data_IF_088207683176
#
_entry.id   IF_088207683176
#
_cell.length_a   1.000
_cell.length_b   1.000
_cell.length_c   1.000
_cell.angle_alpha   90.00
_cell.angle_beta   90.00
_cell.angle_gamma   90.00
#
_symmetry.space_group_name_H-M   'P 1'
#
loop_
_entity.id
_entity.type
_entity.pdbx_description
1 polymer ?
#
# COMPACT_ATOMS: atom_id res chain seq x y z
N UNK A 1 -8.88 48.67 1.08
CA UNK A 1 -9.41 48.23 0.18
C UNK A 1 -8.49 47.26 -0.44
N UNK A 2 -8.40 45.94 0.62
CA UNK A 2 -7.43 45.55 0.52
C UNK A 2 -7.55 43.87 -0.68
N UNK A 3 -7.01 44.11 -1.83
CA UNK A 3 -6.81 43.07 -3.13
C UNK A 3 -5.90 41.63 -2.34
N UNK A 4 -7.15 41.11 -2.46
CA UNK A 4 -7.21 39.57 -1.91
C UNK A 4 -6.26 38.82 -3.56
N UNK A 5 -4.89 38.64 -3.87
CA UNK A 5 -4.76 38.27 -5.36
C UNK A 5 -4.51 36.68 -4.92
N UNK A 6 -5.90 35.78 -5.27
CA UNK A 6 -6.15 34.31 -5.47
C UNK A 6 -4.76 33.67 -6.68
N UNK A 7 -4.00 33.05 -6.13
CA UNK A 7 -3.02 32.05 -6.70
C UNK A 7 -3.79 30.76 -7.06
N UNK A 8 -4.30 30.80 -7.92
CA UNK A 8 -4.69 29.88 -8.63
C UNK A 8 -3.67 29.04 -9.28
N UNK A 9 -3.16 27.99 -8.47
CA UNK A 9 -2.22 26.93 -9.11
C UNK A 9 -2.83 26.37 -9.88
N UNK A 10 -2.38 26.14 -11.38
CA UNK A 10 -2.73 25.72 -12.38
C UNK A 10 -1.87 23.85 -12.45
N UNK A 11 -3.30 23.35 -11.45
CA UNK A 11 -3.32 21.49 -11.77
C UNK A 11 -2.78 21.31 -12.86
N UNK A 12 -1.80 20.91 -13.77
CA UNK A 12 -1.33 20.14 -14.66
C UNK A 12 -1.69 18.62 -14.42
N UNK A 13 -2.72 18.48 -15.49
CA UNK A 13 -3.40 17.40 -15.48
C UNK A 13 -2.49 16.64 -16.41
N UNK A 14 -1.63 15.86 -15.78
CA UNK A 14 -0.61 14.80 -16.09
C UNK A 14 -1.92 13.51 -16.53
N UNK A 15 -1.51 13.04 -17.67
CA UNK A 15 -2.62 11.69 -18.14
C UNK A 15 -2.12 10.92 -17.74
N UNK A 16 -2.86 10.58 -16.23
CA UNK A 16 -2.55 9.08 -15.80
C UNK A 16 -3.69 8.09 -16.30
N UNK A 17 -3.36 6.80 -16.35
CA UNK A 17 -3.98 5.67 -16.61
C UNK A 17 -4.76 5.21 -15.97
N UNK A 18 -4.31 5.47 -14.37
CA UNK A 18 -5.55 4.95 -13.14
C UNK A 18 -6.41 6.22 -13.34
N UNK A 19 -8.03 5.68 -12.62
CA UNK A 19 -9.10 5.96 -12.30
C UNK A 19 -8.99 6.74 -11.65
N UNK A 20 -8.71 6.39 -10.06
CA UNK A 20 -8.34 7.23 -9.29
C UNK A 20 -6.66 7.17 -9.02
N UNK A 21 -6.45 8.82 -8.29
CA UNK A 21 -5.22 8.86 -7.80
C UNK A 21 -4.86 9.84 -6.89
N UNK A 22 -4.03 9.97 -5.94
CA UNK A 22 -3.58 11.09 -4.72
C UNK A 22 -2.56 11.19 -4.82
N UNK A 23 -1.75 11.97 -4.63
CA UNK A 23 -0.22 12.46 -4.24
C UNK A 23 -0.21 13.14 -3.46
N UNK A 24 0.39 13.10 -2.02
CA UNK A 24 0.38 14.36 -0.95
C UNK A 24 2.06 14.19 -0.47
N UNK A 25 2.21 15.43 -0.16
CA UNK A 25 3.38 15.61 0.71
C UNK A 25 3.40 15.30 2.01
N UNK A 26 3.79 14.06 2.27
CA UNK A 26 3.32 13.53 4.14
C UNK A 26 4.21 14.79 5.04
N UNK A 27 4.65 15.67 4.77
CA UNK A 27 4.99 17.05 6.18
C UNK A 27 4.17 17.96 5.78
N UNK A 28 3.30 18.31 5.00
CA UNK A 28 2.54 19.18 5.03
C UNK A 28 1.42 19.18 4.68
N UNK A 29 0.89 17.96 4.25
CA UNK A 29 -0.65 17.07 3.93
C UNK A 29 -1.00 18.14 2.49
N UNK A 30 0.17 18.49 2.17
CA UNK A 30 0.07 19.51 0.45
C UNK A 30 -0.45 18.32 -0.69
N UNK A 31 -2.00 18.48 -1.28
CA UNK A 31 -1.73 17.72 -2.67
C UNK A 31 -1.34 18.00 -3.63
N UNK A 32 -0.32 16.76 -4.72
CA UNK A 32 0.70 17.43 -5.32
C UNK A 32 -0.40 16.85 -6.41
N UNK A 33 -0.82 15.75 -6.48
CA UNK A 33 -1.50 15.41 -7.47
C UNK A 33 -2.64 14.57 -7.16
N UNK A 34 -4.18 14.91 -8.18
CA UNK A 34 -5.00 14.13 -7.56
C UNK A 34 -5.78 13.74 -8.87
N UNK A 35 -6.56 12.89 -8.86
CA UNK A 35 -7.82 12.78 -10.03
C UNK A 35 -8.54 11.89 -9.27
N UNK A 36 -9.93 12.04 -8.99
CA UNK A 36 -11.45 11.31 -8.62
C UNK A 36 -10.42 10.50 -7.00
N UNK A 37 -10.21 11.49 -6.48
CA UNK A 37 -9.73 10.94 -4.89
C UNK A 37 -10.67 10.44 -4.12
N UNK A 38 -11.62 10.26 -3.97
CA UNK A 38 -13.08 10.21 -3.29
C UNK A 38 -14.00 9.47 -4.11
N UNK A 39 -13.35 8.37 -5.23
CA UNK A 39 -14.16 7.39 -5.64
C UNK A 39 -14.32 6.31 -5.15
N UNK A 40 -15.30 5.59 -4.46
CA UNK A 40 -15.17 4.46 -3.95
C UNK A 40 -14.96 3.57 -5.18
N UNK A 41 -13.72 2.26 -5.02
CA UNK A 41 -13.44 1.59 -5.93
C UNK A 41 -12.95 0.60 -4.82
N UNK A 42 -12.88 -0.89 -5.74
CA UNK A 42 -12.16 -2.16 -4.93
C UNK A 42 -10.56 -1.87 -5.54
N UNK A 43 -9.90 -2.59 -3.98
CA UNK A 43 -8.82 -2.09 -3.66
C UNK A 43 -7.47 -3.25 -3.66
N UNK A 44 -8.40 -4.40 -4.34
CA UNK A 44 -7.52 -5.76 -3.88
C UNK A 44 -7.28 -6.13 -2.63
N UNK A 45 -5.25 -6.21 -3.07
CA UNK A 45 -4.31 -6.80 -1.76
C UNK A 45 -3.43 -5.41 -1.15
N UNK A 46 -4.31 -4.07 -1.15
CA UNK A 46 -4.40 -2.87 -0.83
C UNK A 46 -4.27 -3.15 0.81
N UNK A 47 -5.55 -3.70 0.27
CA UNK A 47 -6.46 -4.48 2.15
C UNK A 47 -5.50 -5.39 2.94
N UNK A 48 -4.19 -6.07 2.63
CA UNK A 48 -3.22 -6.73 3.58
C UNK A 48 -2.85 -5.84 4.38
N UNK A 49 -2.59 -4.61 3.79
CA UNK A 49 -1.72 -3.11 4.88
C UNK A 49 -2.81 -3.15 6.26
N UNK A 50 -4.02 -3.01 6.16
CA UNK A 50 -4.99 -3.07 7.20
C UNK A 50 -4.97 -4.43 8.12
N UNK A 51 -5.10 -5.58 7.73
CA UNK A 51 -4.44 -6.64 7.44
C UNK A 51 -3.35 -6.70 8.75
N UNK A 52 -2.23 -6.40 8.38
CA UNK A 52 -1.17 -6.07 9.16
C UNK A 52 -1.03 -5.82 10.21
N UNK A 53 -1.53 -4.23 10.11
CA UNK A 53 -1.91 -3.12 10.99
C UNK A 53 -2.75 -4.15 12.70
N UNK A 54 -4.05 -4.49 12.03
CA UNK A 54 -4.64 -5.31 12.67
C UNK A 54 -3.93 -6.31 13.82
N UNK A 55 -3.21 -7.48 12.76
CA UNK A 55 -2.56 -8.36 13.28
C UNK A 55 -1.12 -7.97 14.47
N UNK A 56 -0.65 -6.67 13.78
CA UNK A 56 0.58 -6.49 15.01
C UNK A 56 -0.18 -5.79 16.52
N UNK A 57 -1.84 -4.96 15.97
CA UNK A 57 -2.06 -4.41 17.35
C UNK A 57 -2.08 -5.50 18.23
N UNK A 58 -2.95 -6.50 17.33
CA UNK A 58 -3.36 -7.63 19.32
C UNK A 58 -1.91 -8.41 19.56
N UNK A 59 -0.59 -7.79 19.57
CA UNK A 59 0.69 -7.85 20.25
C UNK A 59 0.79 -9.45 20.55
N UNK A 60 0.20 -10.30 19.38
CA UNK A 60 0.20 -12.09 19.60
C UNK A 60 2.09 -11.87 19.27
N UNK A 61 2.19 -13.27 19.65
CA UNK A 61 3.71 -13.88 19.73
C UNK A 61 4.37 -13.75 17.90
N UNK A 62 5.14 -13.10 17.81
CA UNK A 62 5.52 -13.05 16.27
C UNK A 62 6.37 -14.71 16.14
N UNK A 63 6.60 -15.81 16.97
CA UNK A 63 7.58 -16.64 16.50
C UNK A 63 6.70 -18.11 17.34
N UNK A 64 5.24 -17.44 17.61
CA UNK A 64 4.28 -18.90 17.22
C UNK A 64 4.25 -19.17 16.32
N UNK A 65 4.24 -20.52 16.20
CA UNK A 65 3.81 -21.25 14.81
C UNK A 65 2.63 -21.00 14.82
N UNK A 66 2.08 -20.66 13.09
CA UNK A 66 1.06 -21.36 12.41
C UNK A 66 0.79 -22.30 11.61
N UNK A 67 -0.19 -22.96 11.79
CA UNK A 67 -0.61 -24.22 10.78
C UNK A 67 -1.29 -23.51 9.99
N UNK A 68 -0.72 -23.66 8.20
CA UNK A 68 -1.62 -23.52 7.23
C UNK A 68 -2.77 -24.47 7.42
N UNK A 69 -3.81 -23.82 7.10
CA UNK A 69 -5.02 -24.90 7.00
C UNK A 69 -5.77 -24.83 5.88
N UNK A 70 -6.64 -25.84 5.57
CA UNK A 70 -7.75 -25.97 4.23
C UNK A 70 -8.51 -24.86 4.32
N UNK A 71 -9.13 -24.02 5.45
CA UNK A 71 -9.81 -23.02 5.29
C UNK A 71 -8.89 -21.61 5.38
N UNK A 72 -8.02 -21.78 4.81
CA UNK A 72 -6.85 -20.91 3.99
C UNK A 72 -6.95 -21.10 2.89
N UNK A 73 -7.40 -21.40 2.25
CA UNK A 73 -7.24 -21.54 0.59
C UNK A 73 -8.46 -20.88 -0.08
N UNK A 74 -8.01 -20.24 -0.94
CA UNK A 74 -8.94 -19.19 -1.58
C UNK A 74 -9.97 -19.75 -2.38
N UNK A 75 -11.01 -19.64 -2.16
CA UNK A 75 -12.33 -19.69 -2.38
C UNK A 75 -12.99 -18.87 -3.24
N UNK A 76 -12.97 -17.80 -3.32
CA UNK A 76 -13.71 -16.24 -3.77
C UNK A 76 -13.03 -16.76 -5.48
N UNK A 77 -11.07 -16.56 -5.52
CA UNK A 77 -11.07 -16.28 -6.88
C UNK A 77 -9.96 -17.32 -8.00
N UNK A 78 -9.85 -18.30 -6.80
CA UNK A 78 -9.17 -19.68 -6.68
C UNK A 78 -7.43 -19.35 -7.00
N UNK A 79 -6.99 -18.59 -6.05
CA UNK A 79 -6.05 -17.99 -6.18
C UNK A 79 -4.84 -19.13 -6.16
N UNK A 80 -3.93 -19.13 -6.36
CA UNK A 80 -2.63 -20.24 -6.24
C UNK A 80 -1.73 -19.77 -5.13
N UNK A 81 -1.64 -20.16 -4.06
CA UNK A 81 -0.40 -20.05 -2.81
C UNK A 81 0.77 -21.07 -3.10
N UNK A 82 2.07 -20.62 -3.08
CA UNK A 82 3.67 -21.40 -2.96
C UNK A 82 3.17 -21.64 -1.39
N UNK A 83 2.40 -21.49 -0.29
CA UNK A 83 2.45 -22.10 0.71
C UNK A 83 1.57 -22.95 1.23
N UNK A 84 2.16 -24.22 1.03
CA UNK A 84 1.12 -25.52 0.91
C UNK A 84 0.51 -25.70 2.48
N UNK A 85 -0.96 -26.18 2.21
CA UNK A 85 -1.55 -26.59 2.76
C UNK A 85 -1.11 -27.69 4.08
N UNK A 86 -0.84 -27.69 5.49
CA UNK A 86 -0.26 -28.51 6.44
C UNK A 86 1.19 -27.96 6.79
N UNK A 87 1.57 -26.81 6.27
CA UNK A 87 2.94 -26.42 7.00
C UNK A 87 2.35 -25.13 7.97
N UNK A 88 3.60 -25.18 8.84
CA UNK A 88 3.47 -24.19 10.35
C UNK A 88 4.72 -23.51 9.90
N UNK A 89 4.52 -22.09 10.40
CA UNK A 89 5.01 -21.57 10.03
C UNK A 89 5.79 -20.14 10.67
N UNK A 90 6.20 -19.52 11.59
CA UNK A 90 6.51 -18.60 12.47
C UNK A 90 5.41 -17.77 12.25
N UNK A 91 4.48 -17.21 12.81
CA UNK A 91 3.45 -15.50 12.21
C UNK A 91 4.17 -14.44 12.26
N UNK A 92 5.57 -14.20 12.58
CA UNK A 92 6.58 -13.09 11.56
C UNK A 92 6.65 -13.61 10.07
N UNK A 93 6.84 -14.57 9.63
CA UNK A 93 7.34 -14.94 8.51
C UNK A 93 6.24 -15.27 7.50
N UNK A 94 4.54 -15.69 8.46
CA UNK A 94 3.61 -15.61 7.32
C UNK A 94 3.19 -13.79 6.79
N UNK A 95 3.48 -13.37 8.26
CA UNK A 95 3.33 -11.99 8.13
C UNK A 95 3.92 -11.12 6.51
N UNK A 96 5.30 -11.82 6.81
CA UNK A 96 6.43 -12.17 5.77
C UNK A 96 5.70 -11.55 4.23
N UNK A 97 5.28 -13.30 3.85
CA UNK A 97 4.37 -13.65 3.19
C UNK A 97 3.40 -13.06 2.78
N UNK A 98 2.66 -12.44 3.90
CA UNK A 98 1.44 -11.74 3.53
C UNK A 98 1.54 -10.59 2.78
N UNK A 99 2.69 -9.53 2.91
CA UNK A 99 2.75 -8.69 2.75
C UNK A 99 3.71 -7.96 1.47
N UNK A 100 4.89 -8.93 1.74
CA UNK A 100 6.08 -8.79 0.77
C UNK A 100 5.81 -9.35 -1.07
N UNK A 101 5.17 -10.88 -1.08
CA UNK A 101 4.43 -11.60 -2.21
C UNK A 101 3.14 -11.62 -2.32
N UNK A 102 2.29 -10.60 -1.40
CA UNK A 102 1.21 -10.29 -1.38
C UNK A 102 0.12 -11.79 -0.96
N UNK A 103 0.64 -13.11 -0.38
CA UNK A 103 0.13 -14.26 -0.82
C UNK A 103 -0.94 -14.31 -0.08
N UNK A 104 -2.11 -14.63 -0.19
CA UNK A 104 -3.67 -14.80 0.33
C UNK A 104 -3.97 -15.50 1.04
N UNK A 105 -3.66 -16.98 1.22
CA UNK A 105 -3.28 -18.23 2.06
C UNK A 105 -2.50 -17.61 3.30
N UNK A 106 -1.62 -16.84 2.99
CA UNK A 106 -0.82 -16.15 4.41
C UNK A 106 -1.66 -14.90 5.15
N UNK A 107 -2.42 -14.22 4.79
CA UNK A 107 -3.30 -13.20 4.78
C UNK A 107 -4.60 -13.89 5.37
N UNK A 108 -5.29 -14.87 5.06
CA UNK A 108 -6.18 -15.61 5.36
C UNK A 108 -6.36 -16.37 6.69
N UNK A 109 -4.57 -17.19 7.03
CA UNK A 109 -4.16 -17.91 8.11
C UNK A 109 -4.04 -16.72 9.07
N UNK A 110 -3.40 -15.69 8.60
CA UNK A 110 -3.02 -14.57 10.46
C UNK A 110 -4.59 -14.11 10.83
N UNK A 111 -5.99 -13.81 9.60
CA UNK A 111 -6.83 -13.32 10.28
C UNK A 111 -7.56 -14.63 11.33
N UNK A 112 -7.51 -16.13 10.17
CA UNK A 112 -7.92 -17.33 11.40
C UNK A 112 -7.52 -17.64 12.85
N UNK A 113 -5.76 -16.63 12.63
CA UNK A 113 -5.34 -17.47 13.98
C UNK A 113 -5.21 -15.80 14.95
N UNK A 114 -6.31 -15.39 14.47
CA UNK A 114 -6.40 -14.12 15.47
C UNK A 114 -7.20 -13.85 16.70
N UNK A 115 -6.68 -13.57 17.96
CA UNK A 115 -7.35 -13.48 18.53
C UNK A 115 -8.80 -13.30 18.97
N UNK A 116 -9.75 -14.41 18.93
CA UNK A 116 -11.02 -14.42 19.05
C UNK A 116 -11.81 -15.24 17.49
N UNK A 117 -10.37 -15.52 16.44
CA UNK A 117 -11.03 -15.87 15.38
C UNK A 117 -11.20 -14.75 14.21
N UNK A 118 -12.28 -15.31 13.34
CA UNK A 118 -12.23 -14.35 11.65
C UNK A 118 -12.78 -13.35 12.28
N UNK A 119 -14.02 -13.51 13.10
CA UNK A 119 -15.19 -12.41 13.23
C UNK A 119 -14.33 -11.51 14.42
N UNK A 120 -14.04 -11.79 15.44
CA UNK A 120 -12.70 -10.62 16.04
C UNK A 120 -11.96 -10.35 15.27
N UNK A 121 -11.21 -10.84 14.23
CA UNK A 121 -10.34 -9.89 13.58
C UNK A 121 -11.53 -9.00 12.60
N UNK A 122 -12.20 -9.17 11.94
CA UNK A 122 -13.20 -8.31 10.56
C UNK A 122 -13.83 -7.29 11.96
N UNK A 123 -14.08 -7.46 13.42
CA UNK A 123 -14.76 -6.69 14.47
C UNK A 123 -13.75 -5.15 14.92
N UNK A 124 -11.72 -6.20 14.73
CA UNK A 124 -10.69 -5.33 15.25
C UNK A 124 -10.56 -4.11 13.74
N UNK A 125 -10.75 -5.03 12.65
CA UNK A 125 -10.56 -4.01 10.92
C UNK A 125 -11.29 -3.00 11.16
N UNK A 126 -13.16 -3.05 11.64
CA UNK A 126 -14.06 -2.14 11.77
C UNK A 126 -13.17 -0.54 12.20
N UNK A 127 -13.05 -1.57 13.90
CA UNK A 127 -12.78 -0.21 14.85
C UNK A 127 -11.16 0.48 14.76
N UNK A 128 -10.43 -0.12 13.56
CA UNK A 128 -9.51 0.13 13.18
C UNK A 128 -9.51 1.90 12.46
N UNK A 129 -10.53 0.94 11.04
CA UNK A 129 -11.34 1.91 10.09
C UNK A 129 -12.03 3.15 10.45
N UNK A 130 -12.54 3.06 11.71
CA UNK A 130 -13.06 4.23 12.29
C UNK A 130 -12.44 5.22 13.03
N UNK A 131 -11.27 4.64 13.79
CA UNK A 131 -10.21 5.32 14.54
C UNK A 131 -9.59 6.03 13.58
N UNK A 132 -9.14 5.58 12.44
CA UNK A 132 -8.43 5.87 11.06
C UNK A 132 -9.05 7.31 10.62
N UNK A 133 -10.36 7.15 10.78
CA UNK A 133 -11.57 8.01 9.66
C UNK A 133 -11.60 7.78 8.63
N UNK A 134 -11.40 6.42 8.24
CA UNK A 134 -11.48 6.24 7.22
C UNK A 134 -12.90 5.31 6.56
N UNK A 135 -14.10 6.78 6.61
CA UNK A 135 -15.54 6.80 6.35
C UNK A 135 -15.63 6.27 4.92
N UNK A 136 -15.28 6.13 4.14
CA UNK A 136 -14.99 5.65 2.61
C UNK A 136 -14.72 4.07 2.31
N UNK A 137 -14.23 3.45 3.58
CA UNK A 137 -13.77 1.80 3.31
C UNK A 137 -14.36 1.11 4.05
N UNK A 138 -14.53 -0.26 3.11
CA UNK A 138 -15.20 -1.55 3.44
C UNK A 138 -14.27 -2.10 3.47
N UNK A 139 -14.06 -3.05 4.46
CA UNK A 139 -13.02 -4.38 4.28
C UNK A 139 -14.01 -5.80 4.84
N UNK A 140 -14.23 -6.41 4.43
CA UNK A 140 -15.09 -8.18 4.70
C UNK A 140 -13.87 -8.96 4.99
N UNK A 141 -12.99 -9.22 4.32
CA UNK A 141 -12.00 -10.27 5.00
C UNK A 141 -10.43 -9.74 4.68
N UNK A 142 -9.44 -10.56 4.76
CA UNK A 142 -8.19 -10.16 4.98
C UNK A 142 -7.41 -10.35 3.97
N UNK A 143 -7.55 -10.51 2.55
CA UNK A 143 -6.88 -10.75 1.47
C UNK A 143 -7.12 -10.01 0.43
N UNK A 144 -8.30 -9.13 0.52
CA UNK A 144 -8.88 -7.81 -0.85
C UNK A 144 -9.17 -8.83 -1.80
N UNK A 145 -9.42 -9.73 -2.08
CA UNK A 145 -10.22 -11.03 -2.96
C UNK A 145 -11.41 -11.00 -3.22
N UNK A 146 -12.63 -10.39 -1.90
CA UNK A 146 -13.86 -9.41 -2.43
C UNK A 146 -13.58 -8.56 -2.77
N UNK A 147 -14.70 -7.78 -4.17
CA UNK A 147 -15.04 -7.00 -4.58
C UNK A 147 -15.09 -5.80 -3.73
N UNK A 148 -15.76 -6.28 -2.62
CA UNK A 148 -16.48 -5.39 -1.54
C UNK A 148 -15.51 -5.07 -0.96
N UNK A 149 -14.02 -5.61 -0.72
CA UNK A 149 -13.21 -4.56 -0.35
C UNK A 149 -12.87 -3.51 -0.71
N UNK A 150 -13.42 -2.31 -0.60
CA UNK A 150 -13.47 -0.90 -1.49
C UNK A 150 -13.01 -0.07 -0.72
N UNK A 151 -12.46 0.90 -1.18
CA UNK A 151 -12.03 2.27 -0.23
C UNK A 151 -12.08 3.24 -1.59
N UNK A 152 -11.40 4.40 -0.63
CA UNK A 152 -10.61 5.83 -1.52
C UNK A 152 -9.45 5.81 -2.14
N UNK A 153 -8.66 6.81 -2.56
CA UNK A 153 -7.75 6.97 -2.41
C UNK A 153 -7.31 8.28 -1.61
N UNK A 154 -8.32 8.97 -0.94
CA UNK A 154 -7.82 9.93 -0.08
C UNK A 154 -8.00 8.98 1.20
N UNK A 155 -8.65 8.04 1.66
CA UNK A 155 -8.72 7.21 2.79
C UNK A 155 -7.96 6.06 2.92
N UNK A 156 -7.09 5.74 1.46
CA UNK A 156 -6.17 4.84 1.59
C UNK A 156 -4.44 5.58 1.55
N UNK A 157 -4.23 6.66 1.95
CA UNK A 157 -3.34 7.58 2.17
C UNK A 157 -3.26 8.09 3.79
N UNK A 158 -4.46 7.83 4.41
CA UNK A 158 -4.30 7.63 5.97
C UNK A 158 -4.07 6.36 6.07
N UNK A 159 -4.46 5.01 5.61
CA UNK A 159 -3.78 3.81 5.84
C UNK A 159 -2.49 3.97 5.87
N UNK A 160 -1.72 4.21 4.45
CA UNK A 160 -0.61 4.53 4.21
C UNK A 160 0.18 5.12 5.22
N UNK A 161 0.09 6.46 5.88
CA UNK A 161 0.81 6.78 7.26
C UNK A 161 0.27 6.22 8.28
N UNK A 162 -0.42 5.61 8.61
CA UNK A 162 -0.86 4.64 9.80
C UNK A 162 0.29 3.55 9.27
N UNK A 163 0.03 2.90 8.37
CA UNK A 163 0.91 1.85 7.97
C UNK A 163 2.44 1.73 8.58
N UNK A 164 2.96 3.11 7.78
CA UNK A 164 4.06 3.73 8.17
C UNK A 164 5.06 3.77 9.46
N UNK A 165 3.84 3.81 10.25
CA UNK A 165 4.19 3.80 11.85
C UNK A 165 4.69 2.36 12.01
N UNK A 166 4.37 1.28 11.90
CA UNK A 166 4.48 -0.03 12.27
C UNK A 166 5.92 -0.45 11.67
N UNK A 167 6.92 -0.80 12.44
CA UNK A 167 8.86 -1.02 11.72
C UNK A 167 8.47 -2.54 11.32
N UNK A 168 7.56 -3.09 11.28
CA UNK A 168 7.54 -4.60 10.86
C UNK A 168 6.87 -4.39 9.40
N UNK A 169 5.86 -3.07 9.00
CA UNK A 169 5.24 -3.30 7.82
C UNK A 169 6.22 -2.35 6.41
N UNK A 170 7.07 -1.84 7.33
CA UNK A 170 7.98 -0.80 6.52
C UNK A 170 9.05 -1.89 6.42
N UNK A 171 9.38 -2.11 7.01
CA UNK A 171 10.55 -3.69 6.63
C UNK A 171 10.07 -4.23 5.55
N UNK A 172 9.17 -5.12 5.85
CA UNK A 172 9.16 -6.18 4.95
C UNK A 172 8.19 -5.79 3.59
N UNK A 173 7.49 -4.38 3.72
CA UNK A 173 7.15 -4.52 1.96
C UNK A 173 7.96 -3.58 1.78
N UNK A 174 9.50 -3.23 2.02
CA UNK A 174 10.52 -2.76 1.27
C UNK A 174 11.84 -3.55 0.97
N UNK A 175 11.20 -4.67 1.59
CA UNK A 175 12.38 -6.04 1.18
C UNK A 175 12.17 -6.36 -0.08
N UNK A 176 13.11 -6.65 -1.04
CA UNK A 176 12.95 -7.11 -2.17
C UNK A 176 12.48 -8.50 -2.72
N UNK A 177 13.25 -9.60 -1.84
CA UNK A 177 13.61 -10.70 -1.62
C UNK A 177 13.51 -11.41 -0.25
N UNK A 178 13.24 -11.93 0.09
CA UNK A 178 13.56 -12.78 1.26
C UNK A 178 13.24 -14.21 0.92
N UNK A 179 13.94 -15.75 2.15
CA UNK A 179 13.83 -17.05 1.73
C UNK A 179 13.68 -17.51 3.68
N UNK A 180 12.37 -18.30 2.99
CA UNK A 180 11.18 -18.42 4.13
C UNK A 180 11.81 -19.95 3.79
N UNK A 181 11.57 -21.06 5.24
CA UNK A 181 11.61 -22.20 5.59
C UNK A 181 10.59 -22.48 5.21
N UNK A 182 10.35 -23.63 4.23
CA UNK A 182 9.05 -23.86 4.33
C UNK A 182 9.00 -25.53 4.08
N UNK A 183 8.57 -26.70 5.11
CA UNK A 183 8.67 -27.68 5.89
C UNK A 183 10.25 -28.40 5.60
N UNK A 184 10.72 -27.37 5.57
CA UNK A 184 12.57 -27.73 6.15
C UNK A 184 13.19 -27.56 4.68
N UNK A 185 12.54 -26.42 3.42
CA UNK A 185 13.05 -26.40 2.01
C UNK A 185 12.90 -24.48 2.47
N UNK A 186 14.59 -23.81 2.15
CA UNK A 186 14.57 -22.90 2.09
C UNK A 186 13.62 -22.33 0.45
N UNK A 187 12.85 -20.98 0.18
CA UNK A 187 12.10 -20.90 -0.51
C UNK A 187 12.15 -19.31 -0.85
N UNK A 188 12.53 -18.88 -1.94
CA UNK A 188 12.77 -17.55 -2.26
C UNK A 188 11.32 -17.07 -2.57
N UNK A 189 11.22 -15.78 -2.07
CA UNK A 189 9.88 -14.73 -2.10
C UNK A 189 10.40 -13.30 -3.03
N UNK A 190 9.78 -12.64 -3.55
CA UNK A 190 9.71 -11.38 -4.03
C UNK A 190 9.08 -10.81 -3.71
N UNK A 191 8.97 -8.88 -3.51
CA UNK A 191 8.37 -8.56 -3.16
C UNK A 191 7.68 -8.26 -5.17
N UNK A 192 6.41 -8.13 -4.65
CA UNK A 192 5.25 -7.69 -6.14
C UNK A 192 5.41 -6.43 -6.72
N UNK A 193 6.00 -5.42 -6.04
CA UNK A 193 6.57 -4.18 -6.42
C UNK A 193 7.80 -4.03 -6.83
N UNK A 194 7.95 -4.48 -7.81
CA UNK A 194 9.66 -3.82 -8.98
C UNK A 194 10.03 -3.09 -8.75
N UNK A 195 9.58 -2.10 -8.09
CA UNK A 195 10.43 -0.55 -7.89
C UNK A 195 11.54 -1.02 -6.23
N UNK A 196 11.23 -1.93 -5.56
CA UNK A 196 11.55 -1.80 -4.41
C UNK A 196 13.17 -2.21 -4.67
N UNK A 197 14.27 -2.22 -4.00
CA UNK A 197 15.31 -2.16 -4.86
C UNK A 197 16.35 -1.65 -5.39
N UNK A 198 15.01 -1.03 -6.44
CA UNK A 198 15.77 -0.60 -7.56
C UNK A 198 16.71 0.86 -7.23
N UNK A 199 17.79 0.86 -8.02
CA UNK A 199 18.13 2.52 -8.29
C UNK A 199 17.49 3.29 -8.61
N UNK A 200 17.61 4.42 -7.44
CA UNK A 200 16.57 5.84 -7.95
C UNK A 200 15.63 5.77 -7.17
N UNK A 201 14.80 4.29 -6.52
CA UNK A 201 14.00 4.32 -5.89
C UNK A 201 13.93 4.61 -4.36
N UNK A 202 13.89 5.25 -3.50
CA UNK A 202 14.24 5.39 -1.78
C UNK A 202 12.24 4.85 -1.58
N UNK A 203 12.09 3.90 -1.50
CA UNK A 203 10.77 3.56 -1.10
C UNK A 203 10.53 2.96 0.91
N UNK A 204 9.92 3.54 1.29
CA UNK A 204 9.80 3.47 2.43
C UNK A 204 8.64 2.94 2.83
N UNK A 205 7.53 2.16 2.17
CA UNK A 205 6.10 1.75 2.51
C UNK A 205 6.21 1.49 0.57
N UNK A 206 5.22 0.17 0.72
CA UNK A 206 5.13 -0.29 -0.42
C UNK A 206 3.55 -1.56 -0.56
N UNK A 207 2.71 -1.45 -0.75
CA UNK A 207 1.89 -2.75 -1.35
C UNK A 207 1.29 -2.22 -2.64
N UNK A 208 1.29 -3.51 -3.48
CA UNK A 208 0.60 -3.80 -5.12
C UNK A 208 -1.11 -4.12 -4.65
N UNK A 209 -2.26 -4.16 -5.31
CA UNK A 209 -2.73 -4.99 -5.44
C UNK A 209 -3.45 -5.15 -6.94
N UNK A 210 -3.61 -5.91 -7.40
CA UNK A 210 -4.57 -7.12 -8.44
C UNK A 210 -5.98 -7.60 -8.41
N UNK A 211 -7.23 -7.38 -8.60
CA UNK A 211 -7.85 -8.61 -9.23
C UNK A 211 -8.67 -7.95 -10.70
N UNK A 212 -9.56 -8.54 -11.44
CA UNK A 212 -9.91 -8.26 -12.60
C UNK A 212 -11.10 -6.51 -12.65
N UNK A 213 -11.49 -6.74 -10.86
CA UNK A 213 -12.66 -5.67 -10.60
C UNK A 213 -11.41 -4.68 -10.18
N UNK A 214 -10.52 -4.53 -9.33
CA UNK A 214 -9.43 -3.58 -8.67
C UNK A 214 -9.06 -2.82 -9.78
N UNK A 215 -8.88 -3.77 -10.87
CA UNK A 215 -7.53 -3.03 -12.12
C UNK A 215 -6.21 -3.62 -11.10
N UNK A 216 -5.31 -2.57 -11.92
CA UNK A 216 -3.61 -2.83 -11.11
C UNK A 216 -3.38 -1.59 -9.94
N UNK A 217 -3.63 -1.48 -8.69
CA UNK A 217 -3.09 -0.79 -7.91
C UNK A 217 -2.02 -0.86 -7.12
N UNK A 218 -1.52 0.99 -6.25
CA UNK A 218 -0.27 0.64 -6.13
C UNK A 218 -0.66 1.49 -4.78
N UNK A 219 -0.02 1.95 -3.73
CA UNK A 219 0.60 2.38 -2.70
C UNK A 219 1.63 2.41 -2.26
N UNK A 220 2.48 3.61 -2.53
CA UNK A 220 3.97 3.66 -1.66
C UNK A 220 3.97 4.85 -1.29
N UNK A 221 4.52 5.08 0.35
CA UNK A 221 5.72 5.90 0.34
C UNK A 221 7.07 6.16 -0.08
N UNK A 222 7.55 7.36 -0.35
CA UNK A 222 8.81 7.39 -1.30
C UNK A 222 9.55 8.55 -0.89
N UNK A 223 10.82 8.56 -1.05
CA UNK A 223 11.39 10.22 -0.77
C UNK A 223 11.90 10.18 -2.17
N UNK A 224 11.58 11.41 -2.19
CA UNK A 224 12.04 11.88 -4.09
C UNK A 224 11.99 13.52 -4.12
N UNK A 225 12.98 14.20 -4.31
CA UNK A 225 13.38 15.49 -4.84
C UNK A 225 13.38 16.30 -2.65
N UNK A 226 13.64 15.51 -1.78
CA UNK A 226 14.12 15.69 -0.76
C UNK A 226 12.66 15.88 0.53
N UNK A 227 11.74 15.23 -0.60
CA UNK A 227 10.27 15.42 0.32
C UNK A 227 9.82 13.53 0.29
N UNK A 228 9.03 13.61 1.58
CA UNK A 228 8.65 12.40 1.62
C UNK A 228 7.24 12.45 1.03
N UNK A 229 6.87 11.37 0.31
CA UNK A 229 5.34 11.33 -0.63
C UNK A 229 4.53 10.00 -0.44
N UNK A 230 3.96 10.27 -0.44
CA UNK A 230 2.77 8.96 -0.50
C UNK A 230 1.95 9.31 -1.73
N UNK A 231 1.82 8.28 -2.90
CA UNK A 231 1.45 7.62 -3.45
C UNK A 231 0.16 6.61 -3.62
N UNK A 232 -0.80 6.88 -3.96
CA UNK A 232 -2.07 6.04 -4.38
C UNK A 232 -2.27 6.16 -5.32
N UNK A 233 -2.50 4.92 -6.44
CA UNK A 233 -2.62 4.78 -7.61
C UNK A 233 -3.68 3.76 -8.13
N UNK A 234 -5.01 3.65 -8.38
CA UNK A 234 -5.97 2.74 -8.23
C UNK A 234 -6.42 2.11 -9.79
N UNK A 235 -6.89 1.22 -10.06
CA UNK A 235 -7.75 0.96 -11.21
C UNK A 235 -6.70 1.09 -12.20
N UNK A 236 -5.56 1.20 -12.70
CA UNK A 236 -5.08 0.70 -14.15
C UNK A 236 -5.06 -0.11 -14.91
N UNK A 237 -5.53 0.24 -15.61
CA UNK A 237 -5.69 -0.81 -16.79
C UNK A 237 -4.60 -2.51 -17.27
N UNK A 238 -2.81 -1.60 -17.04
CA UNK A 238 -2.13 -2.87 -17.13
C UNK A 238 -0.59 -2.62 -16.05
N UNK A 239 -0.29 -3.24 -15.54
CA UNK A 239 0.90 -3.37 -14.96
C UNK A 239 1.99 -1.79 -15.19
N UNK A 240 2.11 -2.37 -16.74
CA UNK A 240 2.57 -1.15 -17.54
C UNK A 240 2.45 -0.04 -17.65
N UNK A 241 1.36 0.58 -17.20
CA UNK A 241 0.47 1.78 -17.17
C UNK A 241 0.84 2.26 -16.06
N UNK A 242 0.43 1.38 -15.02
CA UNK A 242 0.46 1.54 -13.24
C UNK A 242 1.91 1.98 -13.29
N UNK A 243 3.03 1.49 -13.50
CA UNK A 243 4.51 1.62 -13.19
C UNK A 243 4.78 2.99 -14.22
N UNK A 244 4.52 3.35 -15.48
CA UNK A 244 5.05 4.25 -15.77
C UNK A 244 4.21 5.54 -15.22
N UNK A 245 3.36 5.66 -14.75
CA UNK A 245 2.62 6.68 -13.96
C UNK A 245 3.45 6.82 -13.26
N UNK A 246 3.46 6.10 -11.72
CA UNK A 246 4.45 6.30 -10.70
C UNK A 246 5.74 6.77 -11.09
N UNK A 247 6.25 6.31 -12.07
CA UNK A 247 7.92 6.68 -12.83
C UNK A 247 7.09 8.40 -13.35
N UNK A 248 6.19 8.65 -13.84
CA UNK A 248 5.89 9.92 -14.45
C UNK A 248 5.77 11.02 -13.26
N UNK A 249 4.94 10.37 -12.16
CA UNK A 249 4.77 11.17 -10.52
C UNK A 249 6.15 11.22 -10.26
N UNK A 250 7.03 10.54 -10.10
CA UNK A 250 8.38 10.82 -9.38
C UNK A 250 9.15 11.92 -10.52
N UNK A 251 9.46 11.70 -11.76
CA UNK A 251 9.91 12.95 -12.49
C UNK A 251 9.24 14.29 -11.89
N UNK A 252 7.62 14.32 -12.24
CA UNK A 252 7.54 15.56 -11.57
C UNK A 252 7.96 15.81 -10.85
N UNK A 253 7.78 14.98 -9.33
CA UNK A 253 8.54 15.83 -8.71
C UNK A 253 9.91 16.47 -8.40
N UNK A 254 10.34 15.69 -9.37
CA UNK A 254 12.34 16.15 -9.60
C UNK A 254 12.30 17.28 -10.41
N UNK A 255 11.30 17.68 -11.28
CA UNK A 255 11.13 18.62 -12.01
C UNK A 255 11.20 19.68 -11.42
N UNK A 256 10.01 20.08 -10.59
CA UNK A 256 9.26 20.90 -9.55
C UNK A 256 10.38 21.66 -9.24
N UNK A 257 11.73 20.42 -7.72
CA UNK A 257 12.43 21.16 -7.72
C UNK A 257 13.57 21.80 -8.55
N UNK A 258 13.65 21.53 -9.63
CA UNK A 258 14.69 22.54 -10.48
C UNK A 258 14.27 23.69 -10.72
N UNK A 259 12.29 23.48 -10.84
CA UNK A 259 11.90 25.17 -11.52
C UNK A 259 12.41 25.96 -10.04
N UNK A 260 11.66 25.41 -8.87
CA UNK A 260 12.15 26.64 -7.49
C UNK A 260 13.55 26.91 -7.49
N UNK A 261 14.52 25.94 -7.56
CA UNK A 261 15.56 25.89 -7.65
C UNK A 261 16.51 27.11 -8.51
N UNK A 262 15.97 27.13 -9.66
CA UNK A 262 16.24 28.37 -10.90
C UNK A 262 15.41 29.66 -10.30
N UNK A 263 14.38 29.39 -9.65
CA UNK A 263 13.76 31.14 -9.25
C UNK A 263 14.40 31.66 -8.25
N UNK A 264 15.18 30.89 -7.06
CA UNK A 264 15.97 31.55 -6.25
C UNK A 264 17.20 32.11 -5.95
N UNK A 265 17.56 31.22 -7.32
CA UNK A 265 18.85 31.79 -7.79
C UNK A 265 19.07 32.87 -8.72
N UNK A 266 18.00 33.26 -9.30
CA UNK A 266 18.02 34.48 -10.39
C UNK A 266 17.38 35.31 -9.03
N UNK A 267 16.48 35.33 -8.10
CA UNK A 267 16.14 36.41 -7.13
C UNK A 267 17.35 36.63 -6.45
N UNK A 268 18.42 35.72 -6.03
CA UNK A 268 19.73 35.76 -5.79
C UNK A 268 20.98 36.86 -6.16
N UNK A 269 21.07 36.68 -7.52
CA UNK A 269 21.17 37.88 -8.36
C UNK A 269 20.98 39.19 -8.61
N UNK A 270 20.02 39.41 -8.42
CA UNK A 270 19.00 40.74 -8.33
C UNK A 270 19.19 41.43 -6.97
N UNK A 271 20.04 41.25 -5.89
CA UNK A 271 20.13 42.21 -4.95
C UNK A 271 21.69 42.24 -4.82
#
# INVERSE_FOLDING_TARGET
MTLLLSIATSAFALPFGPQSALVIDESSGQILLEKNADNIVPIASLTKLMTAMVVLDAKQDMDALISIDEQDVDTIKHSTSRVPVGASLPRKDVLQLALMSSDNRAAASLARTYPGGKEAFVTAVHAKLLALGMAHTTIEEPTGLSFHNTSTASDLVKMALAASNYADITRITTDSRDMINIKGRQVEYHNTNGFVGKKGWDIMLSKTGYTIEAGRCIIMKIKAAGKNVIMVLLNAGASSTRNRDAMNVRRFLSDEKVAVAKTSRHNRARV
#
